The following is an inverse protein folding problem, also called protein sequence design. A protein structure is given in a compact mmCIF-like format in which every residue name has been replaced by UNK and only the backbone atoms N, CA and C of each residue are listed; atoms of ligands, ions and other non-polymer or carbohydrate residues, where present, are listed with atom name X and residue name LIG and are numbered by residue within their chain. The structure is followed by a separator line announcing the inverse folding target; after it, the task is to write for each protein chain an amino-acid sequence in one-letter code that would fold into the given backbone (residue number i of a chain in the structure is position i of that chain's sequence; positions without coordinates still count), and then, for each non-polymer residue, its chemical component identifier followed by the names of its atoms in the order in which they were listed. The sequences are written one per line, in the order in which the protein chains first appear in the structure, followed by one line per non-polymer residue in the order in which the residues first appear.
data_IF_138974353000
#
_entry.id   IF_138974353000
#
_cell.length_a   1.000
_cell.length_b   1.000
_cell.length_c   1.000
_cell.angle_alpha   90.00
_cell.angle_beta   90.00
_cell.angle_gamma   90.00
#
_symmetry.space_group_name_H-M   'P 1'
#
loop_
_entity.id
_entity.type
_entity.pdbx_description
1 polymer ?
#
# COMPACT_ATOMS: atom_id res chain seq x y z
N UNK A 1 25.61 -3.38 -11.79
CA UNK A 1 24.73 -2.81 -10.94
C UNK A 1 24.11 -1.30 -11.51
N UNK A 2 22.80 -1.22 -11.88
CA UNK A 2 22.98 -0.40 -13.06
C UNK A 2 22.47 1.27 -12.32
N UNK A 3 22.95 2.35 -12.66
CA UNK A 3 23.11 3.54 -12.23
C UNK A 3 21.98 4.20 -12.07
N UNK A 4 20.55 3.68 -13.02
CA UNK A 4 19.69 4.19 -12.99
C UNK A 4 18.67 4.07 -11.75
N UNK A 5 18.82 3.82 -10.84
CA UNK A 5 18.39 4.09 -9.33
C UNK A 5 18.62 5.22 -8.27
N UNK A 6 19.74 6.21 -8.98
CA UNK A 6 20.32 7.00 -8.10
C UNK A 6 19.57 8.22 -8.73
N UNK A 7 19.05 8.41 -10.14
CA UNK A 7 17.85 9.26 -10.80
C UNK A 7 17.32 9.45 -10.14
N UNK A 8 16.23 8.50 -9.61
CA UNK A 8 15.06 8.50 -8.79
C UNK A 8 15.28 9.01 -7.41
N UNK A 9 16.07 9.80 -7.33
CA UNK A 9 16.17 10.68 -5.93
C UNK A 9 15.80 12.25 -6.24
N UNK A 10 14.99 12.48 -7.07
CA UNK A 10 14.49 13.85 -7.43
C UNK A 10 13.07 14.55 -7.85
N UNK A 11 11.93 13.02 -7.37
CA UNK A 11 10.65 13.13 -7.48
C UNK A 11 9.85 12.39 -6.27
N UNK A 12 10.37 13.07 -4.88
CA UNK A 12 9.11 12.35 -4.25
C UNK A 12 8.95 11.28 -3.70
N UNK A 13 8.16 10.50 -4.07
CA UNK A 13 7.06 8.93 -4.36
C UNK A 13 7.75 8.03 -3.84
N UNK A 14 9.39 7.48 -3.37
CA UNK A 14 9.97 6.36 -2.98
C UNK A 14 10.31 6.64 -1.35
N UNK A 15 9.79 5.53 -0.64
CA UNK A 15 10.46 5.71 1.16
C UNK A 15 10.91 4.39 1.49
N UNK A 16 12.21 4.29 2.01
CA UNK A 16 12.90 3.42 2.17
C UNK A 16 11.89 2.23 3.43
N UNK A 17 12.03 1.33 3.07
CA UNK A 17 11.53 0.24 3.88
C UNK A 17 12.03 0.71 5.48
N UNK A 18 13.18 0.80 5.82
CA UNK A 18 14.13 1.10 6.73
C UNK A 18 13.65 2.32 7.55
N UNK A 19 13.20 3.40 7.00
CA UNK A 19 12.73 4.21 7.68
C UNK A 19 11.23 4.09 8.38
N UNK A 20 10.89 3.24 8.02
CA UNK A 20 8.98 2.68 8.24
C UNK A 20 9.35 1.91 9.77
N UNK A 21 8.75 2.32 10.84
CA UNK A 21 8.45 1.93 12.19
C UNK A 21 7.85 0.56 11.99
N UNK A 22 8.71 -0.49 11.56
CA UNK A 22 8.02 -2.26 11.05
C UNK A 22 9.18 -2.59 10.69
N UNK A 23 8.72 -4.13 10.75
CA UNK A 23 10.06 -5.14 10.98
C UNK A 23 10.04 -5.64 9.40
N UNK A 24 11.14 -5.96 8.79
CA UNK A 24 11.08 -6.19 7.33
C UNK A 24 10.50 -7.35 6.91
N UNK A 25 10.60 -8.53 8.05
CA UNK A 25 9.96 -9.60 7.40
C UNK A 25 8.26 -9.55 7.46
N UNK A 26 7.72 -8.30 8.07
CA UNK A 26 6.25 -8.24 8.58
C UNK A 26 6.19 -7.37 6.76
N UNK A 27 6.85 -6.43 6.53
CA UNK A 27 6.81 -5.73 5.10
C UNK A 27 6.69 -6.67 3.82
N UNK A 28 7.56 -7.74 4.13
CA UNK A 28 7.59 -9.20 3.23
C UNK A 28 6.54 -9.71 2.75
N UNK A 29 6.17 -10.17 4.02
CA UNK A 29 4.93 -11.02 4.60
C UNK A 29 3.18 -10.54 3.93
N UNK A 30 3.62 -8.93 3.81
CA UNK A 30 2.54 -7.85 4.02
C UNK A 30 2.46 -7.85 1.63
N UNK A 31 3.93 -8.09 1.57
CA UNK A 31 3.98 -8.14 -0.34
C UNK A 31 3.40 -8.70 -0.61
N UNK A 32 3.52 -10.27 -0.32
CA UNK A 32 3.53 -11.57 -0.86
C UNK A 32 1.84 -11.54 -0.31
N UNK A 33 1.20 -10.70 0.54
CA UNK A 33 -0.40 -10.90 0.25
C UNK A 33 -0.97 -9.72 -0.56
N UNK A 34 -0.38 -9.17 -0.86
CA UNK A 34 -1.05 -7.84 -2.10
C UNK A 34 -0.71 -6.71 -1.52
N UNK A 35 -0.79 -6.58 -0.37
CA UNK A 35 -0.92 -5.70 0.39
C UNK A 35 -0.01 -4.46 -0.27
N UNK A 36 1.26 -4.68 -0.18
CA UNK A 36 1.86 -3.62 -0.78
C UNK A 36 3.14 -4.10 -2.14
N UNK A 37 3.49 -3.26 -2.72
CA UNK A 37 4.63 -3.58 -3.45
C UNK A 37 6.18 -2.87 -3.11
N UNK A 38 7.02 -4.10 -3.47
CA UNK A 38 8.42 -3.46 -2.36
C UNK A 38 9.38 -3.38 -3.93
N UNK A 39 10.46 -2.38 -4.29
CA UNK A 39 11.07 -2.53 -5.16
C UNK A 39 12.30 -2.53 -4.26
N UNK A 40 13.19 -3.30 -3.70
CA UNK A 40 14.26 -3.43 -3.69
C UNK A 40 13.57 -2.85 -2.08
N UNK A 41 14.63 -1.94 -1.49
CA UNK A 41 14.77 -1.67 -0.05
C UNK A 41 13.57 -0.67 0.05
N UNK A 42 12.82 -0.25 -1.10
CA UNK A 42 12.04 0.89 -0.68
C UNK A 42 10.45 0.38 -1.34
N UNK A 43 9.18 1.29 -0.89
CA UNK A 43 8.23 1.55 -1.11
C UNK A 43 7.54 3.13 -1.96
N UNK A 44 6.85 2.73 -2.89
CA UNK A 44 5.90 3.90 -3.18
C UNK A 44 5.01 4.67 -1.99
N UNK A 45 5.19 5.95 -1.71
CA UNK A 45 4.04 6.40 -0.62
C UNK A 45 2.83 6.11 -0.63
N UNK A 46 2.18 5.87 -1.78
CA UNK A 46 0.82 5.39 -1.64
C UNK A 46 0.87 3.76 -1.16
N UNK A 47 1.92 3.18 -0.98
CA UNK A 47 1.77 1.79 -0.40
C UNK A 47 1.99 2.17 1.22
N UNK A 48 2.81 3.30 1.59
CA UNK A 48 2.67 3.78 3.35
C UNK A 48 1.13 4.48 3.74
N UNK A 49 0.39 4.86 2.83
CA UNK A 49 -1.24 5.08 3.05
C UNK A 49 -1.39 3.50 3.43
N UNK A 50 -1.49 3.47 2.39
CA UNK A 50 -1.97 1.74 2.67
C UNK A 50 -1.95 0.81 3.82
N UNK A 51 -0.45 0.97 4.20
CA UNK A 51 -0.13 -0.14 5.14
C UNK A 51 -0.80 0.41 6.68
N UNK A 52 -0.89 1.97 6.60
CA UNK A 52 -1.63 2.84 7.54
C UNK A 52 -3.28 2.07 7.93
N UNK A 53 -3.90 2.03 6.41
CA UNK A 53 -5.24 1.72 6.26
C UNK A 53 -5.48 0.53 6.68
N UNK A 54 -4.42 -0.88 6.34
CA UNK A 54 -4.24 -2.13 7.07
C UNK A 54 -4.60 -2.41 8.21
N UNK A 55 -2.89 -1.68 8.96
CA UNK A 55 -3.12 -1.89 10.66
C UNK A 55 -4.24 -1.28 11.05
N UNK A 56 -5.13 -0.12 10.33
CA UNK A 56 -6.13 0.55 11.21
C UNK A 56 -7.18 -0.39 10.78
N UNK A 57 -7.41 -1.44 10.08
CA UNK A 57 -8.53 -2.36 9.80
C UNK A 57 -8.74 -3.43 10.47
N UNK A 58 -7.42 -4.02 10.19
CA UNK A 58 -6.43 -4.64 11.03
C UNK A 58 -7.30 -4.54 12.73
N UNK A 59 -6.67 -3.51 13.44
CA UNK A 59 -6.90 -3.80 14.97
C UNK A 59 -8.16 -3.74 15.34
N UNK A 60 -9.00 -2.61 14.45
CA UNK A 60 -10.07 -2.61 14.46
C UNK A 60 -11.56 -3.55 14.16
N UNK A 61 -11.32 -4.38 13.12
CA UNK A 61 -12.16 -5.57 12.86
C UNK A 61 -11.51 -6.26 13.75
N UNK A 62 -10.45 -6.71 14.04
CA UNK A 62 -9.97 -8.39 14.92
C UNK A 62 -10.02 -9.28 14.03
N UNK A 63 -9.48 -8.39 12.71
CA UNK A 63 -9.75 -9.69 11.66
C UNK A 63 -7.76 -10.34 11.78
N UNK A 64 -6.99 -11.38 11.28
CA UNK A 64 -6.20 -11.65 10.65
C UNK A 64 -5.23 -10.92 9.47
N UNK A 65 -3.94 -11.28 8.97
CA UNK A 65 -3.11 -10.28 8.03
C UNK A 65 -4.03 -10.40 7.10
N UNK A 66 -4.12 -11.88 6.11
CA UNK A 66 -5.24 -11.98 4.83
C UNK A 66 -6.33 -11.75 4.89
N UNK A 67 -7.36 -11.47 6.16
CA UNK A 67 -8.93 -10.99 6.33
C UNK A 67 -8.73 -9.56 5.74
N UNK A 68 -7.65 -8.89 6.83
CA UNK A 68 -7.46 -7.09 6.09
C UNK A 68 -6.73 -6.95 4.98
N UNK A 69 -6.39 -7.91 4.35
CA UNK A 69 -5.89 -7.88 2.76
C UNK A 69 -6.80 -7.42 1.93
N UNK A 70 -7.58 -8.94 2.09
CA UNK A 70 -9.16 -9.04 1.47
C UNK A 70 -9.87 -7.82 1.65
N UNK A 71 -10.01 -7.37 3.14
CA UNK A 71 -10.94 -6.60 3.21
C UNK A 71 -10.71 -4.99 2.40
N UNK A 72 -9.21 -4.43 2.68
CA UNK A 72 -8.66 -3.11 1.96
C UNK A 72 -9.04 -3.44 0.49
N UNK A 73 -8.80 -4.50 -0.66
CA UNK A 73 -8.94 -4.74 -1.59
C UNK A 73 -10.47 -4.48 -1.84
N UNK A 74 -11.11 -4.93 -1.03
CA UNK A 74 -12.53 -4.39 -1.62
C UNK A 74 -12.83 -3.36 -0.71
N UNK A 75 -12.54 -2.81 -0.11
CA UNK A 75 -12.87 -1.20 0.51
C UNK A 75 -12.52 -0.38 -1.34
N UNK A 76 -11.35 -0.82 -1.72
CA UNK A 76 -10.58 0.40 -2.53
C UNK A 76 -11.26 0.06 -3.73
N UNK A 77 -11.64 -0.91 -4.47
CA UNK A 77 -12.93 -1.65 -5.17
C UNK A 77 -14.25 -0.60 -4.90
N UNK A 78 -14.70 -1.14 -3.57
CA UNK A 78 -15.90 0.16 -3.96
C UNK A 78 -15.48 1.39 -3.79
N UNK A 79 -14.41 1.84 -3.45
CA UNK A 79 -14.11 3.35 -3.40
C UNK A 79 -14.03 3.72 -4.89
N UNK A 80 -12.84 2.71 -6.16
CA UNK A 80 -13.35 3.07 -7.24
C UNK A 80 -14.97 2.64 -7.96
N UNK A 81 -15.84 2.09 -7.54
CA UNK A 81 -16.86 1.94 -8.41
C UNK A 81 -17.65 3.07 -7.95
N UNK A 82 -17.23 3.53 -6.71
CA UNK A 82 -18.24 4.64 -6.17
C UNK A 82 -17.87 6.22 -6.75
N UNK A 83 -16.58 6.31 -7.32
CA UNK A 83 -15.59 7.17 -8.08
C UNK A 83 -16.41 7.56 -9.55
N UNK A 84 -16.17 5.96 -10.65
CA UNK A 84 -16.95 5.74 -11.64
C UNK A 84 -18.68 5.91 -11.52
N UNK A 85 -19.56 6.37 -10.35
CA UNK A 85 -20.86 6.06 -10.63
C UNK A 85 -20.96 7.71 -10.48
N UNK A 86 -19.92 8.85 -9.55
CA UNK A 86 -19.92 9.91 -9.49
C UNK A 86 -19.90 10.69 -11.06
N UNK A 87 -18.61 9.94 -11.39
CA UNK A 87 -17.92 10.64 -13.07
C UNK A 87 -19.10 10.49 -13.65
N UNK A 88 -20.15 9.40 -13.73
CA UNK A 88 -21.39 9.59 -14.59
C UNK A 88 -22.81 10.10 -14.22
N UNK A 89 -22.45 10.35 -13.30
CA UNK A 89 -23.90 10.91 -12.88
C UNK A 89 -23.63 12.56 -12.88
N UNK A 90 -22.62 13.33 -13.62
CA UNK A 90 -22.18 14.49 -13.80
C UNK A 90 -22.36 14.95 -15.31
N UNK A 91 -23.15 14.16 -15.82
CA UNK A 91 -23.67 14.65 -17.67
C UNK A 91 -24.87 15.25 -17.39
#
# INVERSE_FOLDING_TARGET
MDKHWLEISFRDEWVSIRSLDYQEDLLGSLAELGVIELHGDHIHVNHVIRLHKFFRLRGNLGVNDAGAAIILDLLDRIERLQADLRSLGKE
#
